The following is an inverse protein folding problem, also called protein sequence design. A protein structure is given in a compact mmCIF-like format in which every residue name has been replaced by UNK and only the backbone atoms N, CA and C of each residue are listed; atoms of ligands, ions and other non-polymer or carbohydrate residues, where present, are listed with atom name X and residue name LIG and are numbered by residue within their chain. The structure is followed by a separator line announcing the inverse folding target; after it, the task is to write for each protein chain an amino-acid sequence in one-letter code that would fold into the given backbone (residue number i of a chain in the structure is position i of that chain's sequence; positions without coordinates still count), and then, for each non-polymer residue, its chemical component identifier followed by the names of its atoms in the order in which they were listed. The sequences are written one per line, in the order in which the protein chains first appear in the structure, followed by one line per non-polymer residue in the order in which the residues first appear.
data_IF_893776012222
#
_entry.id   IF_893776012222
#
_cell.length_a   1.000
_cell.length_b   1.000
_cell.length_c   1.000
_cell.angle_alpha   90.00
_cell.angle_beta   90.00
_cell.angle_gamma   90.00
#
_symmetry.space_group_name_H-M   'P 1'
#
loop_
_entity.id
_entity.type
_entity.pdbx_description
1 polymer ?
#
# COMPACT_ATOMS: atom_id res chain seq x y z
N UNK A 1 2.02 -10.18 1.24
CA UNK A 1 0.44 -10.86 2.09
C UNK A 1 -0.28 -11.93 1.10
N UNK A 2 -1.41 -11.96 1.74
CA UNK A 2 -2.00 -13.43 0.86
C UNK A 2 -3.42 -13.24 0.35
N UNK A 3 -4.25 -14.37 -0.55
CA UNK A 3 -5.54 -14.55 -0.45
C UNK A 3 -6.22 -14.42 0.54
N UNK A 4 -7.59 -13.54 0.15
CA UNK A 4 -8.35 -13.96 1.66
C UNK A 4 -7.78 -13.13 2.46
N UNK A 5 -7.45 -11.73 2.36
CA UNK A 5 -6.91 -10.05 3.33
C UNK A 5 -8.53 -9.71 3.13
N UNK A 6 -9.48 -10.23 2.43
CA UNK A 6 -10.65 -9.04 2.13
C UNK A 6 -10.47 -7.71 1.60
N UNK A 7 -9.30 -7.25 0.76
CA UNK A 7 -8.85 -6.13 1.14
C UNK A 7 -7.85 -6.09 -0.53
N UNK A 8 -6.45 -5.87 -0.32
CA UNK A 8 -6.10 -5.61 -1.30
C UNK A 8 -5.90 -6.75 -2.72
N UNK A 9 -4.90 -7.73 -1.78
CA UNK A 9 -4.54 -9.40 -2.88
C UNK A 9 -5.87 -9.45 -3.28
N UNK A 10 -7.04 -9.62 -2.77
CA UNK A 10 -8.46 -10.28 -2.70
C UNK A 10 -8.82 -9.14 -3.93
N UNK A 11 -9.08 -7.76 -4.00
CA UNK A 11 -9.29 -6.91 -5.00
C UNK A 11 -8.47 -6.85 -6.44
N UNK A 12 -7.13 -7.23 -6.65
CA UNK A 12 -6.03 -7.60 -7.48
C UNK A 12 -6.72 -8.63 -7.96
N UNK A 13 -7.06 -9.74 -7.49
CA UNK A 13 -7.27 -10.95 -7.53
C UNK A 13 -8.71 -11.48 -8.14
N UNK A 14 -10.08 -10.40 -8.07
CA UNK A 14 -11.21 -10.58 -8.56
C UNK A 14 -11.11 -9.73 -9.78
N UNK A 15 -10.62 -8.48 -9.68
CA UNK A 15 -10.00 -7.63 -11.54
C UNK A 15 -9.71 -8.93 -12.24
N UNK A 16 -8.31 -9.66 -12.11
CA UNK A 16 -8.11 -10.83 -12.77
C UNK A 16 -9.05 -11.97 -13.10
N UNK A 17 -10.07 -12.58 -12.17
CA UNK A 17 -10.72 -13.33 -12.45
C UNK A 17 -12.04 -12.61 -13.26
N UNK A 18 -12.33 -11.64 -13.31
CA UNK A 18 -13.47 -11.05 -14.24
C UNK A 18 -12.83 -10.46 -15.67
N UNK A 19 -11.75 -11.05 -15.65
CA UNK A 19 -10.79 -10.65 -17.09
C UNK A 19 -11.06 -12.00 -17.98
N UNK A 20 -10.65 -12.88 -16.91
CA UNK A 20 -10.70 -14.33 -17.41
C UNK A 20 -12.05 -14.94 -17.50
N UNK A 21 -13.17 -14.67 -16.68
CA UNK A 21 -14.30 -14.97 -16.96
C UNK A 21 -15.36 -13.90 -18.13
N UNK A 22 -14.27 -12.72 -18.62
CA UNK A 22 -14.67 -12.35 -19.79
C UNK A 22 -14.01 -12.87 -21.22
N UNK A 23 -13.63 -14.25 -20.98
CA UNK A 23 -12.65 -15.01 -21.87
C UNK A 23 -11.56 -13.41 -22.64
N UNK A 24 -10.57 -12.68 -21.88
CA UNK A 24 -9.57 -11.99 -22.18
C UNK A 24 -8.10 -12.56 -21.76
N UNK A 25 -8.43 -13.25 -20.96
CA UNK A 25 -6.80 -14.11 -20.15
C UNK A 25 -7.33 -15.05 -20.06
N UNK A 26 -6.08 -16.45 -19.93
CA UNK A 26 -6.10 -17.46 -19.35
C UNK A 26 -5.50 -16.85 -18.03
N UNK A 27 -6.13 -17.15 -16.51
CA UNK A 27 -5.29 -17.23 -15.39
C UNK A 27 -4.92 -17.84 -14.88
N UNK A 28 -3.13 -18.13 -14.23
CA UNK A 28 -2.93 -18.82 -13.16
C UNK A 28 -2.52 -18.22 -12.32
N UNK A 29 -2.87 -18.14 -10.88
CA UNK A 29 -2.54 -17.64 -9.55
C UNK A 29 -1.69 -19.08 -8.90
N UNK A 30 -0.22 -17.87 -8.34
CA UNK A 30 0.58 -18.66 -7.31
C UNK A 30 0.74 -17.90 -5.95
N UNK A 31 0.32 -18.22 -5.05
CA UNK A 31 0.17 -18.59 -3.95
C UNK A 31 1.68 -18.51 -3.33
N UNK A 32 2.66 -17.21 -3.17
CA UNK A 32 4.57 -17.20 -2.64
C UNK A 32 4.45 -17.32 -1.01
N UNK A 33 3.26 -16.85 -0.48
CA UNK A 33 2.89 -16.56 1.32
C UNK A 33 3.61 -15.01 1.32
N UNK A 34 3.19 -14.49 2.45
CA UNK A 34 3.53 -13.53 2.78
C UNK A 34 4.07 -12.85 3.93
N UNK A 35 4.75 -13.74 4.30
CA UNK A 35 5.80 -13.66 5.80
C UNK A 35 7.05 -13.25 5.46
N UNK A 36 7.47 -13.21 5.90
CA UNK A 36 9.35 -12.45 5.94
C UNK A 36 10.29 -14.21 5.75
N UNK A 37 9.80 -15.06 6.21
CA UNK A 37 10.12 -16.63 6.38
C UNK A 37 9.84 -16.99 4.54
N UNK A 38 9.05 -16.64 4.04
CA UNK A 38 8.20 -16.94 2.67
C UNK A 38 9.34 -16.43 1.62
N UNK A 39 10.10 -15.36 1.63
CA UNK A 39 10.84 -14.84 0.88
C UNK A 39 11.94 -15.22 0.23
N UNK A 40 12.61 -15.89 0.75
CA UNK A 40 13.81 -16.64 0.13
C UNK A 40 12.95 -18.06 -1.36
N UNK A 41 11.87 -18.03 -0.73
CA UNK A 41 10.93 -18.75 -1.98
C UNK A 41 10.31 -17.68 -3.02
N UNK A 42 10.26 -16.82 -2.54
CA UNK A 42 9.78 -15.94 -3.45
C UNK A 42 10.96 -16.08 -5.07
N UNK A 43 12.07 -15.17 -4.60
CA UNK A 43 12.84 -15.16 -5.83
C UNK A 43 13.21 -16.44 -6.90
N UNK A 44 12.98 -17.41 -6.10
CA UNK A 44 13.39 -19.21 -6.99
C UNK A 44 11.56 -19.50 -7.59
N UNK A 45 10.66 -18.97 -7.24
CA UNK A 45 9.32 -19.15 -7.96
C UNK A 45 9.54 -18.18 -8.30
N UNK A 46 9.83 -16.58 -8.95
CA UNK A 46 9.44 -15.90 -10.13
C UNK A 46 10.70 -16.63 -11.06
N UNK A 47 11.82 -16.63 -10.81
CA UNK A 47 12.60 -17.79 -11.51
C UNK A 47 11.67 -18.67 -12.90
N UNK A 48 11.21 -19.79 -11.56
CA UNK A 48 10.58 -20.98 -12.27
C UNK A 48 9.76 -20.51 -13.46
N UNK A 49 8.82 -19.42 -13.19
CA UNK A 49 7.91 -19.09 -13.73
C UNK A 49 8.17 -18.45 -15.18
N UNK A 50 9.38 -17.60 -14.55
CA UNK A 50 10.16 -16.65 -16.29
C UNK A 50 10.80 -17.63 -16.98
N UNK A 51 11.63 -18.80 -16.37
CA UNK A 51 12.25 -19.65 -17.21
C UNK A 51 11.44 -20.48 -17.86
N UNK A 52 10.33 -20.84 -17.34
CA UNK A 52 8.72 -21.60 -17.91
C UNK A 52 8.84 -21.37 -19.47
N UNK A 53 8.76 -19.70 -19.70
CA UNK A 53 7.93 -19.43 -20.60
C UNK A 53 6.32 -19.72 -21.15
N UNK A 54 5.91 -20.04 -19.68
CA UNK A 54 4.76 -20.33 -20.48
C UNK A 54 3.44 -19.23 -20.64
N UNK A 55 3.91 -18.25 -20.02
CA UNK A 55 3.22 -16.79 -19.43
C UNK A 55 3.30 -15.72 -20.42
N UNK A 56 2.53 -15.03 -21.33
CA UNK A 56 2.64 -14.16 -21.73
C UNK A 56 3.35 -12.61 -21.05
N UNK A 57 2.30 -12.80 -19.73
CA UNK A 57 2.66 -11.45 -18.66
C UNK A 57 2.70 -12.18 -17.38
N UNK A 58 3.72 -11.73 -16.16
CA UNK A 58 4.15 -12.42 -14.90
C UNK A 58 3.48 -11.23 -14.29
N UNK A 59 2.50 -10.76 -13.49
CA UNK A 59 1.75 -9.72 -12.42
C UNK A 59 2.58 -9.96 -10.97
N UNK A 60 2.87 -9.08 -10.48
CA UNK A 60 2.75 -8.99 -9.30
C UNK A 60 3.05 -7.80 -8.28
N UNK A 61 3.23 -7.83 -7.20
CA UNK A 61 2.79 -6.40 -6.48
C UNK A 61 3.37 -6.23 -4.70
N UNK A 62 3.34 -4.97 -4.57
CA UNK A 62 3.66 -4.53 -3.24
C UNK A 62 5.25 -4.27 -3.10
N UNK A 63 5.33 -3.63 -2.37
CA UNK A 63 6.61 -2.82 -1.50
C UNK A 63 7.55 -3.63 -1.42
N UNK A 64 7.43 -4.92 -1.11
CA UNK A 64 7.99 -6.11 -1.02
C UNK A 64 8.91 -7.12 -2.22
N UNK A 65 8.26 -6.67 -3.28
CA UNK A 65 8.75 -7.53 -4.72
C UNK A 65 9.81 -7.17 -5.45
N UNK A 66 10.08 -5.23 -5.34
CA UNK A 66 10.67 -4.86 -6.12
C UNK A 66 12.10 -5.12 -6.68
N UNK A 67 12.93 -5.85 -5.01
CA UNK A 67 13.96 -6.02 -5.51
C UNK A 67 14.36 -7.81 -6.20
N UNK A 68 13.33 -8.29 -6.07
CA UNK A 68 13.31 -9.52 -6.57
C UNK A 68 12.62 -9.52 -8.08
N UNK A 69 11.63 -9.03 -8.37
CA UNK A 69 11.19 -8.68 -9.71
C UNK A 69 12.29 -7.80 -10.41
N UNK A 70 13.55 -6.82 -10.06
CA UNK A 70 14.55 -6.66 -10.95
C UNK A 70 15.58 -7.00 -11.32
N UNK A 71 15.59 -8.47 -10.01
CA UNK A 71 16.61 -9.39 -10.55
C UNK A 71 16.08 -9.98 -11.47
N UNK A 72 15.57 -10.47 -11.35
CA UNK A 72 14.34 -11.71 -12.54
C UNK A 72 13.95 -11.22 -13.69
N UNK A 73 13.91 -10.10 -14.15
CA UNK A 73 13.21 -8.52 -15.34
C UNK A 73 14.56 -8.50 -16.00
N UNK A 74 15.69 -8.41 -15.19
CA UNK A 74 17.12 -8.08 -15.97
C UNK A 74 17.17 -9.53 -16.67
N UNK A 75 17.65 -11.02 -16.08
CA UNK A 75 17.63 -11.94 -16.98
C UNK A 75 16.68 -12.50 -17.75
N UNK A 76 15.81 -11.72 -17.89
CA UNK A 76 14.39 -12.07 -18.87
C UNK A 76 14.08 -11.05 -19.57
N UNK A 77 14.99 -10.86 -20.04
CA UNK A 77 14.60 -9.18 -21.63
C UNK A 77 13.00 -9.31 -22.01
N UNK A 78 12.96 -10.63 -22.30
CA UNK A 78 11.59 -11.02 -23.45
C UNK A 78 10.44 -11.17 -22.56
N UNK A 79 10.33 -11.36 -21.29
CA UNK A 79 9.29 -11.67 -20.24
C UNK A 79 8.60 -10.42 -19.88
N UNK A 80 7.41 -10.53 -20.26
CA UNK A 80 7.01 -9.12 -19.56
C UNK A 80 6.17 -9.57 -18.34
N UNK A 81 6.44 -8.10 -17.45
CA UNK A 81 5.94 -8.08 -16.26
C UNK A 81 5.17 -6.70 -15.73
N UNK A 82 4.43 -7.16 -14.70
CA UNK A 82 3.58 -6.00 -14.28
C UNK A 82 3.73 -5.92 -12.50
N UNK A 83 4.16 -4.51 -12.65
CA UNK A 83 4.07 -4.77 -10.93
C UNK A 83 3.22 -3.84 -10.32
N UNK A 84 2.16 -3.88 -9.06
CA UNK A 84 1.21 -2.68 -8.86
C UNK A 84 1.35 -2.45 -7.38
N UNK A 85 1.21 -1.31 -7.01
CA UNK A 85 1.68 -0.65 -5.61
C UNK A 85 3.31 -0.29 -5.65
N UNK A 86 3.74 -0.48 -6.66
CA UNK A 86 5.10 -0.12 -6.60
C UNK A 86 6.01 0.29 -7.79
N UNK A 87 6.57 1.50 -7.52
CA UNK A 87 7.45 2.23 -8.81
C UNK A 87 8.59 2.57 -8.36
N UNK A 88 9.45 1.41 -7.21
CA UNK A 88 11.01 1.62 -7.15
C UNK A 88 11.88 1.95 -7.88
N UNK A 89 11.30 0.92 -9.21
CA UNK A 89 12.31 0.84 -10.28
C UNK A 89 11.62 1.28 -11.50
N UNK A 90 10.76 2.27 -11.61
CA UNK A 90 10.43 2.46 -12.49
C UNK A 90 10.66 3.41 -13.69
N UNK A 91 10.81 2.59 -14.58
CA UNK A 91 11.41 2.85 -15.62
C UNK A 91 13.13 2.35 -16.35
N UNK A 92 13.60 1.49 -14.89
CA UNK A 92 15.27 1.08 -14.94
C UNK A 92 14.71 -0.24 -16.09
N UNK A 93 13.49 -0.56 -16.36
CA UNK A 93 13.35 -1.99 -17.07
C UNK A 93 12.42 -1.40 -17.84
N UNK A 94 12.59 -2.19 -19.30
CA UNK A 94 12.00 -1.98 -20.40
C UNK A 94 11.08 -3.16 -20.58
N UNK A 95 11.26 -4.28 -19.84
CA UNK A 95 9.83 -5.36 -20.23
C UNK A 95 9.05 -5.04 -18.51
N UNK A 96 9.29 -4.49 -17.62
CA UNK A 96 8.40 -3.85 -16.54
C UNK A 96 7.42 -2.52 -16.47
N UNK A 97 6.23 -3.17 -16.42
CA UNK A 97 5.16 -1.97 -16.16
C UNK A 97 4.69 -1.96 -14.93
N UNK A 98 5.38 -0.39 -14.24
CA UNK A 98 4.78 -0.36 -12.81
C UNK A 98 3.56 0.36 -12.67
N UNK A 99 2.45 0.29 -11.81
CA UNK A 99 1.44 0.71 -11.76
C UNK A 99 0.95 1.24 -10.51
N UNK A 100 1.04 2.33 -10.09
CA UNK A 100 1.04 3.04 -8.71
C UNK A 100 -0.90 3.73 -9.17
N UNK A 101 -1.14 4.28 -7.71
CA UNK A 101 -2.43 4.88 -7.16
C UNK A 101 -2.36 6.46 -7.49
N UNK A 102 -3.65 6.83 -7.17
CA UNK A 102 -3.45 8.74 -6.36
C UNK A 102 -3.52 8.11 -4.94
N UNK A 103 -2.58 8.15 -4.29
CA UNK A 103 -2.62 8.11 -3.24
C UNK A 103 -2.40 9.07 -2.34
N UNK A 104 -1.95 10.37 -2.44
CA UNK A 104 -1.81 11.89 -2.51
C UNK A 104 -3.07 12.40 -2.51
N UNK A 105 -4.20 11.71 -3.39
CA UNK A 105 -5.69 12.55 -3.58
C UNK A 105 -6.85 12.08 -2.91
N UNK A 106 -5.86 10.29 -2.06
CA UNK A 106 -6.83 10.34 -1.06
C UNK A 106 -6.87 10.57 0.24
N UNK A 107 -5.80 10.83 0.65
CA UNK A 107 -4.94 11.69 1.64
C UNK A 107 -5.51 12.63 1.95
N UNK A 108 -5.43 13.84 0.45
CA UNK A 108 -5.74 14.80 0.51
C UNK A 108 -7.28 15.11 1.69
N UNK A 109 -8.31 14.04 1.08
CA UNK A 109 -9.43 14.22 0.78
C UNK A 109 -9.79 13.83 2.33
N UNK A 110 -8.88 12.79 3.21
CA UNK A 110 -8.82 12.18 4.35
C UNK A 110 -9.11 13.42 5.38
N UNK A 111 -7.71 14.06 5.17
CA UNK A 111 -7.34 15.15 5.88
C UNK A 111 -7.92 16.39 6.05
N UNK A 112 -8.80 16.55 4.84
CA UNK A 112 -9.90 17.43 4.84
C UNK A 112 -10.99 17.26 5.66
N UNK A 113 -11.45 15.86 6.05
CA UNK A 113 -12.38 15.23 6.50
C UNK A 113 -12.31 14.98 7.92
N UNK A 114 -10.80 14.65 8.46
CA UNK A 114 -10.03 14.70 9.98
C UNK A 114 -10.31 16.22 10.29
N UNK A 115 -9.95 17.30 9.46
CA UNK A 115 -9.88 18.63 10.08
C UNK A 115 -10.74 18.96 10.32
N UNK A 116 -11.77 19.04 9.34
CA UNK A 116 -13.52 19.72 9.23
C UNK A 116 -13.87 18.81 10.82
N UNK A 117 -13.80 17.80 10.92
CA UNK A 117 -14.19 17.26 12.40
C UNK A 117 -13.87 17.69 13.59
N UNK A 118 -12.64 17.50 13.58
CA UNK A 118 -12.02 17.84 14.85
C UNK A 118 -11.65 19.47 15.24
N UNK A 119 -12.38 20.10 14.10
CA UNK A 119 -12.85 21.58 14.27
C UNK A 119 -14.40 21.87 14.71
N UNK A 120 -14.85 20.67 14.40
CA UNK A 120 -16.26 21.11 15.04
C UNK A 120 -16.84 20.51 16.68
N UNK A 121 -16.71 21.49 17.45
CA UNK A 121 -16.69 21.23 18.93
C UNK A 121 -18.42 20.80 19.42
N UNK A 122 -19.41 20.41 18.09
CA UNK A 122 -20.45 20.13 18.57
C UNK A 122 -20.26 19.07 18.46
N UNK A 123 -19.67 17.90 18.14
CA UNK A 123 -19.25 16.79 18.11
C UNK A 123 -18.77 15.76 19.59
N UNK A 124 -19.50 15.43 20.16
CA UNK A 124 -19.03 14.60 21.43
C UNK A 124 -17.91 14.08 21.25
N UNK A 125 -16.65 14.30 22.06
CA UNK A 125 -15.20 14.05 22.66
C UNK A 125 -14.54 15.04 21.50
N UNK A 126 -15.03 15.81 20.93
CA UNK A 126 -13.70 16.67 19.63
C UNK A 126 -13.62 17.44 21.05
N UNK A 127 -12.15 18.09 21.15
CA UNK A 127 -11.30 18.90 22.02
C UNK A 127 -10.91 20.15 21.11
N UNK A 128 -10.49 20.80 21.99
CA UNK A 128 -10.09 22.38 21.46
C UNK A 128 -8.77 22.75 20.55
N UNK A 129 -8.11 21.55 20.52
CA UNK A 129 -6.70 21.24 20.50
C UNK A 129 -5.85 21.53 19.09
N UNK A 130 -7.07 21.27 18.44
CA UNK A 130 -7.32 20.89 16.68
C UNK A 130 -5.95 19.48 16.25
N UNK A 131 -5.72 18.87 16.99
CA UNK A 131 -4.72 17.69 16.58
C UNK A 131 -5.26 16.58 16.44
N UNK A 132 -4.65 15.92 15.17
CA UNK A 132 -5.66 15.12 13.96
C UNK A 132 -4.43 13.70 14.36
N UNK A 133 -4.32 12.54 13.77
CA UNK A 133 -3.77 11.52 14.02
C UNK A 133 -3.85 10.89 12.92
N UNK A 134 -2.11 10.42 12.24
CA UNK A 134 -1.75 9.31 11.09
C UNK A 134 -0.78 8.36 11.88
N UNK A 135 -1.62 7.20 11.62
CA UNK A 135 -1.13 5.41 11.83
C UNK A 135 -0.68 4.89 10.81
N UNK A 136 0.73 4.88 10.14
CA UNK A 136 1.22 4.44 8.96
C UNK A 136 1.60 2.79 9.33
N UNK A 137 1.78 2.10 7.90
CA UNK A 137 1.92 0.28 8.50
C UNK A 137 3.67 0.59 8.45
N UNK A 138 4.06 0.64 7.55
CA UNK A 138 5.69 0.75 7.12
C UNK A 138 6.26 2.34 6.72
N UNK A 139 7.22 2.99 6.87
CA UNK A 139 7.88 3.90 6.50
C UNK A 139 8.44 3.69 4.80
N UNK A 140 7.83 4.25 4.24
CA UNK A 140 7.46 3.65 2.15
C UNK A 140 7.04 4.84 1.59
N UNK A 141 7.64 5.44 0.33
CA UNK A 141 7.27 5.92 -0.63
C UNK A 141 5.48 6.12 -0.64
N UNK A 142 5.30 5.13 -0.69
CA UNK A 142 3.44 4.37 -0.97
C UNK A 142 2.81 5.20 0.40
N UNK A 143 3.18 4.66 1.60
CA UNK A 143 2.45 5.70 2.69
C UNK A 143 3.14 7.10 2.94
N UNK A 144 4.04 7.31 2.42
CA UNK A 144 4.16 8.41 2.94
C UNK A 144 3.46 9.29 1.93
N UNK A 145 3.04 9.37 0.36
CA UNK A 145 2.32 9.66 -0.34
C UNK A 145 1.31 10.25 0.05
N UNK A 146 0.19 9.14 0.67
CA UNK A 146 -1.10 9.57 1.33
C UNK A 146 -0.57 10.34 2.96
N UNK A 147 0.91 10.25 3.28
CA UNK A 147 0.87 11.34 5.01
C UNK A 147 0.77 12.70 4.29
N UNK A 148 1.47 12.73 3.08
CA UNK A 148 1.86 14.30 2.52
C UNK A 148 0.10 14.68 2.32
N UNK A 149 -0.42 13.98 1.23
CA UNK A 149 -1.70 14.94 0.89
C UNK A 149 -2.73 14.73 2.32
N UNK A 150 -2.66 13.91 3.18
CA UNK A 150 -3.34 14.33 4.67
C UNK A 150 -3.34 15.27 4.96
N UNK A 151 -1.70 15.56 5.38
CA UNK A 151 -1.12 16.74 6.11
C UNK A 151 -1.70 18.18 5.32
N UNK A 152 -1.76 18.30 3.73
CA UNK A 152 -1.92 19.34 2.73
C UNK A 152 -3.83 19.48 2.77
N UNK A 153 -4.24 18.27 2.78
CA UNK A 153 -5.33 18.39 3.22
C UNK A 153 -6.33 18.67 4.40
N UNK A 154 -5.30 18.39 5.53
CA UNK A 154 -5.99 18.77 6.84
C UNK A 154 -5.67 20.28 6.87
N UNK A 155 -4.39 20.54 6.39
CA UNK A 155 -4.02 22.58 6.49
C UNK A 155 -4.50 23.07 5.47
N UNK A 156 -5.37 22.62 4.60
CA UNK A 156 -6.02 23.35 3.67
C UNK A 156 -7.52 24.28 4.24
N UNK A 157 -8.00 23.48 5.64
CA UNK A 157 -9.05 23.17 6.26
C UNK A 157 -8.63 24.22 7.48
N UNK A 158 -7.59 23.86 8.27
CA UNK A 158 -6.91 24.56 9.58
C UNK A 158 -5.38 24.42 9.11
N UNK A 159 -4.69 26.03 8.99
CA UNK A 159 -3.67 25.92 8.94
C UNK A 159 -2.51 25.55 10.01
N UNK A 160 -2.97 25.97 11.44
CA UNK A 160 -2.70 25.66 12.17
C UNK A 160 -2.82 24.01 13.01
N UNK A 161 -3.23 23.11 12.22
CA UNK A 161 -3.55 21.86 12.69
C UNK A 161 -2.64 21.20 13.07
N UNK A 162 -2.63 20.24 13.86
CA UNK A 162 -0.96 19.78 14.09
C UNK A 162 -1.60 18.08 13.52
N UNK A 163 -0.42 17.39 12.99
CA UNK A 163 -0.64 16.39 12.79
C UNK A 163 0.50 15.03 13.71
N UNK A 164 -0.05 14.16 14.76
CA UNK A 164 0.51 13.30 15.36
C UNK A 164 0.66 12.09 14.36
N UNK A 165 2.13 11.61 13.97
CA UNK A 165 2.76 10.98 12.58
C UNK A 165 3.22 9.79 13.54
N UNK A 166 2.65 8.59 13.39
CA UNK A 166 3.58 7.15 13.86
C UNK A 166 3.59 5.91 12.94
N UNK A 167 4.50 5.06 13.02
CA UNK A 167 4.58 4.04 11.74
C UNK A 167 4.64 2.60 12.73
N UNK A 168 4.02 1.71 12.50
CA UNK A 168 4.10 0.43 13.49
C UNK A 168 5.18 0.00 13.00
N UNK A 169 5.66 0.27 11.97
CA UNK A 169 6.58 -0.99 10.92
C UNK A 169 6.15 -1.91 10.71
N UNK A 170 4.77 -2.59 10.88
CA UNK A 170 4.31 -3.99 10.77
C UNK A 170 2.50 -3.62 10.02
N UNK A 171 2.05 -4.84 9.78
CA UNK A 171 0.89 -4.79 8.72
C UNK A 171 -0.32 -5.29 9.89
N UNK A 172 0.27 -6.45 10.24
CA UNK A 172 -0.52 -7.18 11.11
C UNK A 172 -0.05 -7.13 12.79
N UNK A 173 0.26 -6.29 13.43
CA UNK A 173 0.28 -6.31 15.28
C UNK A 173 -0.81 -5.21 15.27
N UNK A 174 -1.59 -5.67 15.75
CA UNK A 174 -2.84 -4.94 16.39
C UNK A 174 -2.55 -4.69 17.16
N UNK A 175 -1.88 -4.97 18.40
CA UNK A 175 -1.51 -4.63 19.46
C UNK A 175 -0.45 -3.17 19.41
N UNK A 176 0.72 -3.05 18.66
CA UNK A 176 1.47 -2.03 18.58
C UNK A 176 -0.23 -0.26 17.91
N UNK A 177 -0.75 -0.81 16.73
CA UNK A 177 -1.44 -0.58 16.44
C UNK A 177 -2.60 0.31 17.09
N UNK A 178 -2.58 -0.35 17.85
CA UNK A 178 -3.87 0.24 19.34
C UNK A 178 -2.84 1.07 20.42
N UNK A 179 -1.84 0.18 20.49
CA UNK A 179 -1.17 1.37 21.85
C UNK A 179 -0.84 2.92 21.10
N UNK A 180 -0.56 3.03 19.54
CA UNK A 180 -0.47 4.44 19.06
C UNK A 180 -1.61 4.82 19.28
N UNK A 181 -2.92 4.36 18.54
CA UNK A 181 -4.16 4.67 18.73
C UNK A 181 -4.13 5.61 20.11
N UNK A 182 -3.90 5.00 21.27
CA UNK A 182 -4.60 4.97 22.28
C UNK A 182 -3.88 6.11 22.93
N UNK A 183 -2.83 5.90 22.96
CA UNK A 183 -1.70 7.07 23.14
C UNK A 183 -1.56 8.48 22.49
N UNK A 184 -2.14 8.78 21.29
CA UNK A 184 -2.34 9.92 20.27
C UNK A 184 -3.81 10.28 20.59
N UNK A 185 -4.82 9.89 21.65
CA UNK A 185 -5.86 10.20 22.03
C UNK A 185 -5.58 10.29 23.43
N UNK A 186 -5.04 9.98 24.41
CA UNK A 186 -4.93 10.04 25.70
C UNK A 186 -3.97 11.30 26.21
N UNK A 187 -2.64 11.15 25.21
CA UNK A 187 -1.73 11.88 25.66
C UNK A 187 -1.36 13.08 24.72
N UNK A 188 -1.81 12.89 23.25
CA UNK A 188 -1.59 13.77 22.47
C UNK A 188 -2.60 14.28 22.09
N UNK A 189 -3.79 14.29 22.81
CA UNK A 189 -5.02 14.73 22.59
C UNK A 189 -5.83 14.95 21.10
N UNK A 190 -4.98 13.77 20.26
CA UNK A 190 -5.77 13.38 18.79
C UNK A 190 -7.48 13.08 19.44
N UNK A 191 -8.10 13.84 18.18
CA UNK A 191 -9.90 13.58 18.11
C UNK A 191 -10.12 12.24 16.94
#
# INVERSE_FOLDING_TARGET
GNLGDKSFFDSAKAGLDQLEADGRITLRTIEMGGLDEDKPGWLSTLYEVSDSQEYDIIICGTYQMPDFLKEVADKHPDQKYVIFDDNTYAGQSSNVMNITYKQNDMGYLMGIFAATLTTDTSIEKINEDAVIGFVGGVDSPVINDFLIGYIEGAKSVNPDIKVDVRYTNDYVDTAIAKEYGLSMINDNKCD
#
